data_IF_174006307373
#
_entry.id   IF_174006307373
#
_cell.length_a   1.000
_cell.length_b   1.000
_cell.length_c   1.000
_cell.angle_alpha   90.00
_cell.angle_beta   90.00
_cell.angle_gamma   90.00
#
_symmetry.space_group_name_H-M   'P 1'
#
loop_
_entity.id
_entity.type
_entity.pdbx_description
1 polymer ?
#
# COMPACT_ATOMS: atom_id res chain seq x y z
N UNK A 1 12.15 2.41 18.60
CA UNK A 1 12.41 2.48 18.50
C UNK A 1 12.11 1.62 18.36
N UNK A 2 11.88 0.97 17.94
CA UNK A 2 11.20 -0.12 17.02
C UNK A 2 11.40 0.04 16.64
N UNK A 3 10.65 0.70 15.65
CA UNK A 3 11.07 0.69 14.30
C UNK A 3 11.22 -0.14 13.44
N UNK A 4 12.57 -0.45 14.00
CA UNK A 4 13.61 -1.00 13.06
C UNK A 4 12.82 -2.70 12.15
N UNK A 5 12.19 -3.04 14.03
CA UNK A 5 11.37 -4.50 13.30
C UNK A 5 10.41 -4.49 12.47
N UNK A 6 9.87 -3.39 12.38
CA UNK A 6 8.41 -3.41 11.30
C UNK A 6 9.09 -3.95 9.98
N UNK A 7 8.07 -5.14 9.84
CA UNK A 7 8.18 -5.97 8.33
C UNK A 7 7.92 -5.13 7.18
N UNK A 8 8.59 -4.71 6.25
CA UNK A 8 8.35 -3.57 5.08
C UNK A 8 8.78 -4.47 3.83
N UNK A 9 8.27 -4.29 2.61
CA UNK A 9 8.87 -4.62 1.61
C UNK A 9 8.64 -3.92 0.66
N UNK A 10 9.13 -3.88 -0.50
CA UNK A 10 9.26 -2.81 -1.80
C UNK A 10 8.83 -3.81 -3.03
N UNK A 11 7.46 -3.15 -2.63
CA UNK A 11 6.36 -3.62 -3.35
C UNK A 11 5.51 -2.63 -4.39
N UNK A 12 5.89 -2.61 -5.61
CA UNK A 12 5.03 -1.97 -6.61
C UNK A 12 3.72 -2.59 -6.83
N UNK A 13 2.83 -2.02 -6.21
CA UNK A 13 1.34 -3.24 -6.53
C UNK A 13 0.17 -1.75 -6.65
N UNK A 14 -0.66 -2.22 -7.36
CA UNK A 14 -1.61 -1.09 -7.80
C UNK A 14 -2.72 -1.07 -6.78
N UNK A 15 -2.65 0.19 -6.16
CA UNK A 15 -3.66 0.44 -5.30
C UNK A 15 -4.81 1.54 -5.62
N UNK A 16 -5.80 1.85 -4.65
CA UNK A 16 -6.83 2.93 -5.03
C UNK A 16 -6.73 3.93 -4.11
N UNK A 17 -6.49 4.75 -4.21
CA UNK A 17 -6.07 5.94 -2.62
C UNK A 17 -7.70 6.91 -3.07
N UNK A 18 -8.10 7.50 -1.74
CA UNK A 18 -9.50 8.16 -1.62
C UNK A 18 -8.49 9.41 -0.91
N UNK A 19 -8.82 10.27 -1.78
CA UNK A 19 -8.40 11.47 -1.59
C UNK A 19 -8.92 12.51 -1.30
N UNK A 20 -10.22 11.95 -0.66
CA UNK A 20 -11.42 12.84 -0.61
C UNK A 20 -11.72 13.71 -1.25
N UNK A 21 -11.45 14.25 -2.18
CA UNK A 21 -11.27 15.24 -3.53
C UNK A 21 -12.30 14.94 -5.18
N UNK A 22 -12.49 13.28 -4.79
CA UNK A 22 -13.43 13.14 -6.03
C UNK A 22 -13.42 11.47 -5.60
N UNK A 23 -13.42 10.89 -7.13
CA UNK A 23 -13.13 9.55 -7.03
C UNK A 23 -11.90 9.11 -6.96
N UNK A 24 -11.84 7.85 -6.02
CA UNK A 24 -10.48 7.52 -6.36
C UNK A 24 -9.38 6.93 -7.15
N UNK A 25 -8.29 7.29 -6.90
CA UNK A 25 -7.30 7.37 -8.08
C UNK A 25 -6.82 5.92 -7.77
N UNK A 26 -6.30 5.84 -8.90
CA UNK A 26 -5.11 4.49 -9.13
C UNK A 26 -3.56 4.99 -8.78
N UNK A 27 -3.15 4.60 -7.87
CA UNK A 27 -1.79 4.71 -7.71
C UNK A 27 -0.85 3.53 -7.29
N UNK A 28 0.45 3.39 -7.47
CA UNK A 28 1.48 2.70 -6.89
C UNK A 28 2.00 2.68 -5.77
N UNK A 29 1.72 1.58 -5.16
CA UNK A 29 2.61 1.63 -3.73
C UNK A 29 4.18 1.40 -4.09
N UNK A 30 5.06 1.79 -3.36
CA UNK A 30 6.29 1.82 -3.67
C UNK A 30 7.02 0.97 -2.38
N UNK A 31 6.19 0.88 -1.40
CA UNK A 31 6.92 0.16 0.10
C UNK A 31 5.86 -0.18 0.81
N UNK A 32 5.59 -0.87 1.27
CA UNK A 32 4.63 -1.30 2.00
C UNK A 32 5.29 -1.89 3.55
N UNK A 33 4.24 -1.42 4.15
CA UNK A 33 4.73 -1.64 5.44
C UNK A 33 3.20 -2.35 6.53
N UNK A 34 3.65 -3.32 7.67
CA UNK A 34 2.49 -3.01 8.41
C UNK A 34 1.70 -2.03 8.96
N UNK A 35 2.35 -0.66 8.77
CA UNK A 35 2.03 0.32 9.95
C UNK A 35 1.89 1.73 8.67
N UNK A 36 1.87 1.01 7.76
CA UNK A 36 2.02 2.02 6.45
C UNK A 36 2.34 1.95 5.00
N UNK A 37 2.09 2.62 4.16
CA UNK A 37 2.73 2.60 2.78
C UNK A 37 3.24 3.58 2.64
N UNK A 38 4.11 3.58 1.16
CA UNK A 38 4.44 5.18 0.64
C UNK A 38 4.15 4.66 -0.94
N UNK A 39 2.73 5.85 -0.98
CA UNK A 39 2.31 5.83 -2.11
C UNK A 39 3.38 6.73 -3.11
N UNK A 40 2.94 6.15 -4.80
CA UNK A 40 3.80 7.49 -5.41
C UNK A 40 2.52 8.08 -6.14
N UNK A 41 1.95 9.37 -5.27
CA UNK A 41 1.00 10.14 -5.49
C UNK A 41 1.48 11.81 -4.64
N UNK A 42 1.59 12.44 -5.49
CA UNK A 42 2.02 14.35 -5.34
C UNK A 42 1.07 14.87 -5.42
N UNK A 43 0.20 14.66 -6.05
CA UNK A 43 -1.37 15.47 -5.98
C UNK A 43 -2.22 16.00 -4.86
N UNK A 44 -3.08 16.72 -4.64
CA UNK A 44 -3.75 16.96 -3.59
C UNK A 44 -4.90 15.89 -2.78
N UNK A 45 -4.99 16.47 -1.39
CA UNK A 45 -5.59 15.23 -0.45
C UNK A 45 -6.43 16.47 0.59
N UNK A 46 -7.88 15.57 0.58
CA UNK A 46 -8.38 16.62 1.22
C UNK A 46 -7.88 16.40 2.77
N UNK A 47 -7.66 17.19 3.41
CA UNK A 47 -7.17 16.97 4.81
C UNK A 47 -6.00 16.37 4.75
N UNK A 48 -6.34 15.43 6.06
CA UNK A 48 -5.01 14.62 6.23
C UNK A 48 -5.76 13.16 6.24
N UNK A 49 -6.94 12.81 6.46
CA UNK A 49 -7.24 11.35 6.13
C UNK A 49 -7.47 10.84 4.90
N UNK A 50 -7.25 9.61 4.57
CA UNK A 50 -7.30 9.01 3.09
C UNK A 50 -7.92 7.78 3.28
N UNK A 51 -8.29 6.72 2.16
CA UNK A 51 -8.70 5.58 2.21
C UNK A 51 -7.99 4.67 1.16
N UNK A 52 -7.84 3.76 1.35
CA UNK A 52 -6.97 3.23 0.36
C UNK A 52 -7.42 2.06 0.55
N UNK A 53 -7.59 0.85 -0.85
CA UNK A 53 -8.34 0.37 -1.40
C UNK A 53 -7.35 -1.30 -1.75
N UNK A 54 -7.24 -1.83 -1.10
CA UNK A 54 -6.18 -2.69 -1.51
C UNK A 54 -6.74 -3.97 -2.26
N UNK A 55 -6.77 -4.02 -3.42
CA UNK A 55 -7.35 -5.18 -4.42
C UNK A 55 -6.84 -6.81 -4.03
N UNK A 56 -8.43 -7.15 -3.73
CA UNK A 56 -7.89 -8.44 -3.85
C UNK A 56 -8.31 -9.85 -4.71
N UNK A 57 -7.14 -10.59 -4.79
CA UNK A 57 -7.09 -11.28 -6.51
C UNK A 57 -9.02 -11.70 -6.31
N UNK A 58 -9.39 -12.07 -7.53
CA UNK A 58 -10.63 -13.00 -7.28
C UNK A 58 -11.74 -12.38 -6.91
N UNK A 59 -11.41 -10.70 -6.48
CA UNK A 59 -12.54 -9.99 -6.33
C UNK A 59 -12.21 -9.61 -7.27
N UNK A 60 -13.94 -9.04 -7.72
CA UNK A 60 -13.96 -8.31 -8.94
C UNK A 60 -14.41 -6.97 -8.48
N UNK A 61 -14.15 -5.81 -8.60
CA UNK A 61 -13.98 -4.50 -7.99
C UNK A 61 -14.31 -4.13 -6.79
N UNK A 62 -13.74 -5.29 -6.10
CA UNK A 62 -13.52 -5.21 -4.65
C UNK A 62 -11.98 -5.17 -3.83
N UNK A 63 -12.11 -5.00 -2.99
CA UNK A 63 -11.08 -4.78 -2.00
C UNK A 63 -11.11 -4.47 -0.74
N UNK A 64 -10.01 -4.60 -0.02
CA UNK A 64 -10.15 -4.23 1.45
C UNK A 64 -9.54 -2.45 1.54
N UNK A 65 -10.69 -2.00 2.39
CA UNK A 65 -10.50 -0.68 2.40
C UNK A 65 -9.65 -0.31 3.78
N UNK A 66 -8.35 0.90 3.86
CA UNK A 66 -7.75 1.03 4.96
C UNK A 66 -7.96 2.48 5.18
N UNK A 67 -8.21 2.87 6.23
CA UNK A 67 -8.11 3.71 6.75
C UNK A 67 -6.78 4.63 7.02
N UNK A 68 -6.20 6.31 6.93
CA UNK A 68 -5.17 6.12 7.27
C UNK A 68 -4.52 7.67 7.06
N UNK A 69 -3.72 8.22 7.43
CA UNK A 69 -3.53 9.49 8.15
C UNK A 69 -2.00 9.96 6.81
N UNK A 70 -2.27 10.83 6.29
CA UNK A 70 -0.71 11.67 5.86
C UNK A 70 0.43 11.71 6.67
N UNK A 71 1.29 11.05 6.88
CA UNK A 71 2.55 11.47 7.78
C UNK A 71 3.41 12.21 7.06
N UNK A 72 3.69 11.80 5.95
CA UNK A 72 4.66 12.77 4.74
C UNK A 72 4.71 12.72 3.50
N UNK A 73 4.92 14.24 2.78
CA UNK A 73 4.72 14.38 1.78
C UNK A 73 6.14 14.64 1.30
N UNK A 74 6.28 13.65 -0.05
CA UNK A 74 7.44 14.36 -0.81
C UNK A 74 6.88 14.57 -2.32
N UNK A 75 8.08 15.41 -3.11
CA UNK A 75 8.34 15.58 -4.47
C UNK A 75 7.65 14.35 -5.07
N UNK A 76 7.79 12.96 -4.99
CA UNK A 76 7.70 11.61 -5.40
C UNK A 76 6.65 10.88 -4.99
N UNK A 77 6.10 11.10 -3.58
CA UNK A 77 5.22 10.22 -3.11
C UNK A 77 4.68 10.89 -2.17
N UNK A 78 4.26 9.88 -1.38
CA UNK A 78 3.10 10.36 0.23
C UNK A 78 3.38 9.14 1.10
N UNK A 79 3.87 9.62 2.41
CA UNK A 79 3.52 8.26 3.26
C UNK A 79 3.14 8.40 3.97
N UNK A 80 1.61 7.12 4.18
CA UNK A 80 0.36 7.15 4.84
C UNK A 80 0.58 6.21 5.74
N UNK A 81 0.18 6.55 6.85
CA UNK A 81 0.15 5.74 8.30
C UNK A 81 -1.31 4.90 8.62
N UNK A 82 -1.16 4.32 8.63
CA UNK A 82 -2.79 3.16 8.79
C UNK A 82 -3.77 3.57 9.96
N UNK A 83 -4.77 3.90 10.07
CA UNK A 83 -4.95 4.01 11.55
C UNK A 83 -5.13 2.63 12.37
N UNK A 84 -4.70 1.44 11.91
CA UNK A 84 -4.60 -0.09 12.10
C UNK A 84 -3.91 -0.99 11.69
N UNK A 85 -3.09 -1.24 12.15
CA UNK A 85 -1.55 -2.31 11.99
C UNK A 85 -2.74 -3.31 10.37
N UNK A 86 -2.29 -3.56 9.49
CA UNK A 86 -2.79 -4.43 8.35
C UNK A 86 -2.12 -5.92 8.81
N UNK A 87 -2.78 -6.31 9.95
CA UNK A 87 -2.40 -7.85 10.04
C UNK A 87 -2.91 -8.55 9.00
N UNK A 88 -4.00 -8.25 8.63
CA UNK A 88 -4.48 -9.47 7.65
C UNK A 88 -4.16 -9.03 6.39
N UNK A 89 -4.48 -7.93 6.12
CA UNK A 89 -4.38 -7.54 4.72
C UNK A 89 -2.87 -7.09 3.92
N UNK A 90 -2.05 -7.18 4.85
CA UNK A 90 -0.54 -6.78 4.73
C UNK A 90 -0.47 -8.15 4.11
N UNK A 91 -0.72 -9.23 5.01
CA UNK A 91 -0.15 -10.55 4.76
C UNK A 91 -0.84 -10.90 3.68
N UNK A 92 -2.13 -10.59 3.39
CA UNK A 92 -2.25 -10.88 1.72
C UNK A 92 -1.53 -10.34 0.78
N UNK A 93 -1.65 -9.16 0.60
CA UNK A 93 -0.84 -8.18 0.13
C UNK A 93 0.85 -8.82 -0.26
N UNK A 94 1.55 -9.05 0.96
CA UNK A 94 2.97 -9.55 0.54
C UNK A 94 3.08 -10.63 0.55
N UNK A 95 1.94 -11.41 0.98
CA UNK A 95 1.85 -12.98 0.08
C UNK A 95 1.69 -13.26 -1.18
N UNK A 96 1.03 -11.58 -2.20
CA UNK A 96 1.15 -11.81 -3.29
C UNK A 96 1.63 -11.20 -3.93
N UNK A 97 2.68 -10.68 -2.97
CA UNK A 97 3.72 -9.54 -3.63
C UNK A 97 4.78 -10.79 -3.60
N UNK A 98 4.94 -11.77 -2.77
CA UNK A 98 5.99 -12.97 -2.09
C UNK A 98 5.94 -13.76 -3.20
N UNK A 99 4.48 -14.25 -3.55
CA UNK A 99 4.28 -15.16 -4.52
C UNK A 99 5.39 -14.71 -5.77
N UNK A 100 4.49 -13.23 -6.46
CA UNK A 100 5.19 -13.23 -7.35
C UNK A 100 6.64 -12.80 -7.62
N UNK A 101 7.17 -12.72 -6.46
CA UNK A 101 8.57 -12.66 -6.14
C UNK A 101 9.44 -14.05 -6.50
N UNK A 102 8.52 -14.95 -6.06
CA UNK A 102 8.74 -16.14 -5.59
C UNK A 102 8.94 -16.69 -7.47
N UNK A 103 7.93 -16.69 -7.71
CA UNK A 103 7.87 -16.86 -9.04
C UNK A 103 9.45 -16.49 -10.25
N UNK A 104 9.10 -15.04 -9.53
CA UNK A 104 10.55 -14.27 -10.76
C UNK A 104 11.90 -15.06 -10.08
N UNK A 105 12.03 -15.56 -8.54
CA UNK A 105 13.42 -16.13 -8.08
C UNK A 105 13.54 -17.23 -8.98
N UNK A 106 12.22 -18.44 -8.49
CA UNK A 106 12.62 -19.62 -8.56
C UNK A 106 13.02 -19.61 -10.65
N UNK A 107 12.47 -18.30 -11.39
CA UNK A 107 12.89 -18.64 -12.61
C UNK A 107 14.99 -18.47 -12.46
N UNK A 108 14.57 -17.50 -11.62
CA UNK A 108 16.18 -17.19 -11.11
C UNK A 108 16.95 -18.22 -11.19
N UNK A 109 16.62 -18.56 -9.85
CA UNK A 109 16.92 -20.27 -9.09
C UNK A 109 17.50 -21.35 -10.11
N UNK A 110 16.58 -21.93 -10.91
CA UNK A 110 16.78 -22.39 -11.73
C UNK A 110 17.36 -22.68 -13.17
#
# INVERSE_FOLDING_TARGET
MENFDEECIWLRADVWLDTGLGDPIKVQTRKLCRSGAFLEYSGPIAGRSVGIVFPEPGTRGGGRQIQGMVAGRWPDGVWIRFSENLRSSSEMLMRNGLSQQSRASSSHRL
#
